data_IF_957375123742
#
_entry.id   IF_957375123742
#
_cell.length_a   1.000
_cell.length_b   1.000
_cell.length_c   1.000
_cell.angle_alpha   90.00
_cell.angle_beta   90.00
_cell.angle_gamma   90.00
#
_symmetry.space_group_name_H-M   'P 1'
#
loop_
_entity.id
_entity.type
_entity.pdbx_description
1 polymer ?
#
# COMPACT_ATOMS: atom_id res chain seq x y z
N UNK A 1 27.10 -20.51 17.41
CA UNK A 1 26.45 -19.09 18.42
C UNK A 1 26.36 -17.68 16.93
N UNK A 2 27.73 -17.41 16.39
CA UNK A 2 27.37 -16.33 16.03
C UNK A 2 26.17 -16.24 14.40
N UNK A 3 25.94 -17.22 13.89
CA UNK A 3 25.53 -17.60 12.93
C UNK A 3 23.77 -16.58 12.90
N UNK A 4 23.30 -17.07 13.85
CA UNK A 4 21.67 -16.38 14.55
C UNK A 4 21.99 -14.67 14.69
N UNK A 5 22.76 -14.33 15.01
CA UNK A 5 22.55 -12.88 15.65
C UNK A 5 22.68 -12.22 14.62
N UNK A 6 23.58 -12.75 13.54
CA UNK A 6 23.70 -12.16 11.61
C UNK A 6 22.39 -11.69 11.38
N UNK A 7 21.69 -13.00 11.17
CA UNK A 7 20.59 -13.06 10.80
C UNK A 7 19.07 -12.15 11.58
N UNK A 8 19.48 -12.56 12.20
CA UNK A 8 18.38 -10.92 13.22
C UNK A 8 18.66 -9.85 13.06
N UNK A 9 20.10 -9.40 13.38
CA UNK A 9 20.36 -7.92 12.78
C UNK A 9 19.48 -7.76 11.23
N UNK A 10 20.03 -8.46 10.22
CA UNK A 10 19.09 -8.70 9.00
C UNK A 10 17.95 -8.44 8.67
N UNK A 11 17.19 -9.23 9.29
CA UNK A 11 15.73 -9.20 9.65
C UNK A 11 14.42 -7.87 10.43
N UNK A 12 15.48 -7.63 11.47
CA UNK A 12 15.35 -6.53 12.33
C UNK A 12 15.64 -4.77 11.70
N UNK A 13 16.04 -4.79 10.74
CA UNK A 13 17.08 -4.01 9.92
C UNK A 13 16.09 -3.70 8.59
N UNK A 14 15.79 -4.67 7.90
CA UNK A 14 14.90 -4.55 6.64
C UNK A 14 13.21 -3.97 7.43
N UNK A 15 12.84 -3.91 8.77
CA UNK A 15 11.34 -3.80 9.13
C UNK A 15 11.49 -2.33 9.45
N UNK A 16 12.61 -1.82 9.78
CA UNK A 16 12.77 -0.54 10.43
C UNK A 16 12.65 0.57 9.44
N UNK A 17 13.21 0.15 8.11
CA UNK A 17 12.70 0.86 6.90
C UNK A 17 11.44 1.08 6.38
N UNK A 18 10.42 0.23 6.68
CA UNK A 18 9.20 0.76 6.51
C UNK A 18 8.57 1.81 7.20
N UNK A 19 9.08 2.09 8.42
CA UNK A 19 8.33 2.92 9.27
C UNK A 19 8.38 4.14 8.93
N UNK A 20 7.57 4.86 8.98
CA UNK A 20 7.50 6.46 8.99
C UNK A 20 6.52 7.31 8.41
N UNK A 21 6.71 8.62 8.02
CA UNK A 21 5.82 9.18 7.37
C UNK A 21 5.88 8.68 5.47
N UNK A 22 4.72 8.00 4.96
CA UNK A 22 4.83 8.07 3.81
C UNK A 22 3.60 8.61 2.79
N UNK A 23 3.32 8.92 1.67
CA UNK A 23 2.11 9.40 0.99
C UNK A 23 2.08 8.33 -0.03
N UNK A 24 0.92 8.17 -0.51
CA UNK A 24 0.72 7.31 -1.63
C UNK A 24 0.47 8.21 -2.76
N UNK A 25 1.54 8.00 -3.82
CA UNK A 25 1.78 9.03 -4.86
C UNK A 25 0.67 8.23 -6.17
N UNK A 26 1.07 6.88 -6.55
CA UNK A 26 -0.10 6.43 -7.59
C UNK A 26 -0.82 5.22 -6.78
N UNK A 27 -1.93 5.00 -7.94
CA UNK A 27 -2.80 3.43 -7.50
C UNK A 27 -2.98 3.14 -8.53
N UNK A 28 -3.51 1.51 -8.80
CA UNK A 28 -3.74 1.18 -9.78
C UNK A 28 -4.54 0.39 -9.50
N UNK A 29 -5.73 -0.35 -9.91
CA UNK A 29 -7.17 -0.95 -10.29
C UNK A 29 -7.22 -1.98 -11.47
N UNK A 30 -7.80 -3.12 -11.27
CA UNK A 30 -8.10 -4.04 -12.52
C UNK A 30 -9.85 -3.41 -12.19
N UNK A 31 -10.19 -2.96 -11.30
CA UNK A 31 -11.48 -1.94 -11.27
C UNK A 31 -11.38 -0.95 -10.87
N UNK A 32 -11.71 -0.05 -11.84
CA UNK A 32 -11.24 1.64 -11.80
C UNK A 32 -11.97 2.34 -10.89
N UNK A 33 -13.63 1.69 -10.76
CA UNK A 33 -14.41 2.26 -9.96
C UNK A 33 -14.32 2.48 -8.23
N UNK A 34 -12.66 1.52 -7.82
CA UNK A 34 -12.68 1.76 -6.85
C UNK A 34 -11.83 2.62 -6.24
N UNK A 35 -11.07 3.21 -7.03
CA UNK A 35 -10.10 4.13 -7.01
C UNK A 35 -10.00 4.99 -7.88
N UNK A 36 -11.58 5.72 -8.47
CA UNK A 36 -11.28 6.99 -9.07
C UNK A 36 -11.72 8.00 -7.87
N UNK A 37 -12.15 9.65 -8.24
CA UNK A 37 -12.14 10.13 -6.64
C UNK A 37 -13.82 9.82 -6.54
N UNK A 38 -13.66 9.68 -4.82
CA UNK A 38 -14.92 8.96 -3.72
C UNK A 38 -14.82 7.59 -4.06
N UNK A 39 -14.33 6.77 -4.70
CA UNK A 39 -14.01 5.48 -4.79
C UNK A 39 -13.30 4.98 -3.16
N UNK A 40 -14.09 3.80 -2.75
CA UNK A 40 -13.51 3.54 -1.44
C UNK A 40 -12.58 2.89 -1.50
N UNK A 41 -11.60 2.66 -2.31
CA UNK A 41 -10.22 2.41 -1.77
C UNK A 41 -9.57 3.48 -2.30
N UNK A 42 -9.56 4.29 -2.45
CA UNK A 42 -8.74 5.45 -3.15
C UNK A 42 -7.90 6.25 -2.11
N UNK A 43 -6.97 5.67 -1.06
CA UNK A 43 -6.85 5.64 0.41
C UNK A 43 -5.56 7.12 -0.23
N UNK A 44 -4.96 7.78 0.76
CA UNK A 44 -4.27 8.63 0.99
C UNK A 44 -3.29 8.53 2.09
N UNK A 45 -2.30 7.48 2.21
CA UNK A 45 -1.25 7.26 2.83
C UNK A 45 -0.96 8.95 3.87
N UNK A 46 -0.89 8.48 5.34
CA UNK A 46 0.30 9.14 6.14
C UNK A 46 1.24 8.81 6.56
N UNK A 47 1.44 7.28 7.40
CA UNK A 47 2.10 6.93 7.83
C UNK A 47 1.90 5.67 7.30
N UNK A 48 3.25 4.71 8.19
CA UNK A 48 3.27 2.96 8.43
C UNK A 48 4.03 3.17 9.93
N UNK A 49 3.70 1.88 10.50
CA UNK A 49 4.32 1.94 11.62
C UNK A 49 3.94 0.11 12.06
N UNK A 50 5.37 -0.45 12.35
CA UNK A 50 5.50 -1.51 12.72
C UNK A 50 5.13 -2.33 14.29
N UNK A 51 4.32 -2.56 14.68
CA UNK A 51 4.60 -3.29 15.85
C UNK A 51 4.58 -5.16 16.24
N UNK A 52 5.00 -5.48 17.16
CA UNK A 52 5.84 -7.33 17.55
C UNK A 52 6.98 -7.28 16.35
N UNK A 53 7.98 -6.70 15.55
CA UNK A 53 8.77 -6.94 14.67
C UNK A 53 7.92 -7.07 13.18
N UNK A 54 7.00 -5.89 13.03
CA UNK A 54 6.04 -5.75 11.85
C UNK A 54 5.22 -7.13 11.93
N UNK A 55 4.93 -7.91 12.78
CA UNK A 55 4.03 -8.34 13.26
C UNK A 55 2.49 -7.88 12.91
N UNK A 56 2.36 -6.64 13.13
CA UNK A 56 1.55 -6.09 12.96
C UNK A 56 1.98 -4.68 12.35
N UNK A 57 1.40 -4.22 11.16
CA UNK A 57 1.67 -3.11 10.21
C UNK A 57 0.54 -2.24 10.57
N UNK A 58 0.61 -1.19 10.89
CA UNK A 58 -0.63 -0.09 11.31
C UNK A 58 -0.32 1.04 10.07
N UNK A 59 -1.43 1.27 9.41
CA UNK A 59 -1.10 2.16 8.34
C UNK A 59 -2.88 2.96 8.76
N UNK A 60 -2.22 4.49 8.70
CA UNK A 60 -2.95 5.50 8.98
C UNK A 60 -2.81 6.68 7.32
N UNK A 61 -4.01 6.18 7.27
CA UNK A 61 -4.25 6.99 5.86
C UNK A 61 -5.97 7.73 5.91
N UNK A 62 -6.00 9.13 4.91
CA UNK A 62 -7.23 9.32 5.06
C UNK A 62 -8.20 8.54 3.60
N UNK A 63 -9.49 8.52 3.52
CA UNK A 63 -10.38 8.37 2.52
C UNK A 63 -11.01 9.76 2.71
N UNK A 64 -11.16 10.12 1.26
CA UNK A 64 -11.87 11.47 0.91
C UNK A 64 -13.08 11.05 -0.01
N UNK A 65 -14.29 11.02 1.45
CA UNK A 65 -15.92 11.20 0.33
C UNK A 65 -16.37 12.22 0.18
N UNK A 66 -16.65 12.47 -0.83
CA UNK A 66 -17.41 13.57 -1.39
C UNK A 66 -16.62 15.43 -0.94
N UNK A 67 -15.45 15.37 -0.89
CA UNK A 67 -14.64 16.44 -0.71
C UNK A 67 -14.38 16.38 1.12
N UNK A 68 -15.24 15.45 2.01
CA UNK A 68 -14.85 14.67 3.35
C UNK A 68 -13.58 14.32 4.17
N UNK A 69 -12.65 14.58 4.01
CA UNK A 69 -11.64 13.36 4.50
C UNK A 69 -11.76 13.02 6.48
N UNK A 70 -11.60 11.76 6.20
CA UNK A 70 -11.72 11.06 7.24
C UNK A 70 -10.36 10.14 7.76
N UNK A 71 -10.06 10.41 8.74
CA UNK A 71 -8.15 10.01 8.92
C UNK A 71 -9.02 8.55 9.39
N UNK A 72 -8.55 7.33 9.04
CA UNK A 72 -8.71 5.80 9.10
C UNK A 72 -6.76 5.21 9.57
N UNK A 73 -7.32 4.28 10.58
CA UNK A 73 -5.88 3.56 11.17
C UNK A 73 -6.35 2.34 10.75
N UNK A 74 -5.60 1.35 9.87
CA UNK A 74 -5.89 -0.06 9.93
C UNK A 74 -4.74 -1.04 10.44
N UNK A 75 -5.17 -2.12 11.19
CA UNK A 75 -3.84 -2.61 11.42
C UNK A 75 -4.02 -3.85 10.52
N UNK A 76 -3.19 -4.18 9.76
CA UNK A 76 -2.71 -5.51 8.86
C UNK A 76 -1.58 -6.39 9.77
N UNK A 77 -2.11 -7.74 10.02
CA UNK A 77 -1.78 -9.05 10.72
C UNK A 77 -0.54 -9.96 9.47
N UNK A 78 0.94 -9.82 9.76
CA UNK A 78 1.33 -10.51 9.25
C UNK A 78 0.49 -12.16 8.96
N UNK A 79 0.65 -12.83 8.04
CA UNK A 79 0.22 -14.25 8.00
C UNK A 79 1.36 -15.27 7.98
N UNK A 80 1.17 -16.55 8.33
CA UNK A 80 2.07 -17.97 8.55
C UNK A 80 3.15 -17.56 7.13
N UNK A 81 2.69 -17.31 6.13
CA UNK A 81 3.70 -17.08 4.58
C UNK A 81 4.86 -16.46 5.21
N UNK A 82 5.22 -15.14 6.17
CA UNK A 82 5.71 -14.40 6.57
C UNK A 82 5.67 -13.06 5.35
N UNK A 83 4.93 -13.00 4.78
CA UNK A 83 5.29 -12.31 3.65
C UNK A 83 4.30 -11.34 3.67
N UNK A 84 2.81 -11.84 3.57
CA UNK A 84 1.54 -10.95 3.67
C UNK A 84 0.64 -10.67 4.92
N UNK A 85 0.05 -9.61 4.76
CA UNK A 85 -0.82 -9.46 5.61
C UNK A 85 -2.39 -9.23 5.54
N UNK A 86 -3.16 -9.44 6.51
CA UNK A 86 -4.59 -9.51 6.31
C UNK A 86 -5.19 -8.21 6.87
N UNK A 87 -6.27 -7.57 6.76
CA UNK A 87 -6.86 -6.36 7.46
C UNK A 87 -8.18 -6.48 6.96
N UNK A 88 -8.82 -5.63 7.58
CA UNK A 88 -10.58 -5.37 7.31
C UNK A 88 -10.53 -3.84 7.18
N UNK A 89 -10.87 -3.52 5.34
CA UNK A 89 -11.24 -2.31 5.16
C UNK A 89 -11.96 -2.10 3.56
N UNK A 90 -13.23 -1.84 3.90
CA UNK A 90 -14.09 -1.89 2.58
C UNK A 90 -14.03 -3.32 2.08
N UNK A 91 -14.14 -4.31 2.66
CA UNK A 91 -14.34 -5.64 2.57
C UNK A 91 -12.71 -6.57 3.00
N UNK A 92 -12.37 -7.76 2.65
CA UNK A 92 -11.12 -8.37 3.25
C UNK A 92 -10.05 -8.26 2.34
N UNK A 93 -8.60 -7.70 3.29
CA UNK A 93 -7.66 -7.15 2.43
C UNK A 93 -6.39 -8.28 2.15
N UNK A 94 -5.99 -8.89 1.72
CA UNK A 94 -4.38 -9.76 1.33
C UNK A 94 -3.62 -9.07 1.22
N UNK A 95 -2.53 -8.38 1.23
CA UNK A 95 -2.06 -7.31 0.96
C UNK A 95 -0.40 -7.75 0.65
N UNK A 96 0.89 -7.57 0.43
CA UNK A 96 2.22 -7.64 0.99
C UNK A 96 2.82 -6.38 0.01
N UNK A 97 4.24 -6.07 0.42
CA UNK A 97 5.01 -5.38 -0.18
C UNK A 97 5.80 -7.02 -1.32
N UNK A 98 5.90 -5.41 -2.53
CA UNK A 98 6.21 -6.67 -4.15
C UNK A 98 7.66 -5.96 -4.90
N UNK A 99 7.65 -4.38 -3.90
CA UNK A 99 8.79 -3.40 -4.35
C UNK A 99 9.14 -2.72 -3.20
N UNK A 100 10.66 -2.44 -2.73
CA UNK A 100 11.54 -1.63 -1.98
C UNK A 100 12.53 -1.23 -2.31
N UNK A 101 12.46 0.81 -2.38
CA UNK A 101 13.54 1.11 -2.09
C UNK A 101 13.89 2.21 -1.38
N UNK A 102 14.23 2.91 -1.42
CA UNK A 102 14.66 4.27 0.11
C UNK A 102 13.45 5.50 -0.49
N UNK A 103 13.13 5.08 -1.53
CA UNK A 103 12.44 6.23 -2.14
C UNK A 103 10.88 5.69 -2.62
N UNK A 104 10.62 4.75 -2.48
CA UNK A 104 9.54 4.16 -2.53
C UNK A 104 8.97 2.53 -2.14
N UNK A 105 7.76 2.38 -1.69
CA UNK A 105 7.19 1.24 -1.15
C UNK A 105 6.29 0.91 -2.37
N UNK A 106 6.20 -0.26 -3.18
CA UNK A 106 5.00 -1.11 -3.76
C UNK A 106 4.32 -1.90 -2.93
N UNK A 107 2.99 -1.98 -2.87
CA UNK A 107 1.91 -3.32 -2.60
C UNK A 107 1.35 -3.52 -3.38
N UNK A 108 1.32 -4.90 -3.36
CA UNK A 108 0.17 -5.72 -4.13
C UNK A 108 -0.94 -5.99 -2.78
N UNK A 109 -2.58 -5.73 -2.95
CA UNK A 109 -3.51 -6.26 -2.42
C UNK A 109 -4.67 -6.75 -3.65
N UNK A 110 -5.30 -7.94 -3.04
CA UNK A 110 -6.20 -8.46 -3.33
C UNK A 110 -7.83 -8.28 -2.54
N UNK A 111 -8.22 -7.24 -2.64
CA UNK A 111 -9.63 -7.21 -2.04
C UNK A 111 -10.68 -7.81 -2.17
N UNK A 112 -11.67 -8.25 -1.28
CA UNK A 112 -12.67 -8.67 -1.76
C UNK A 112 -13.81 -7.96 -0.95
N UNK A 113 -14.92 -7.50 -1.47
CA UNK A 113 -16.11 -6.45 -1.01
C UNK A 113 -16.82 -7.52 -0.95
N UNK A 114 -17.79 -6.92 0.26
CA UNK A 114 -18.95 -7.37 0.56
C UNK A 114 -19.93 -8.22 -0.45
N UNK A 115 -19.73 -7.70 -1.71
CA UNK A 115 -20.50 -8.63 -2.23
C UNK A 115 -19.31 -9.68 -3.37
N UNK A 116 -18.38 -10.42 -2.40
CA UNK A 116 -17.56 -10.88 -3.05
C UNK A 116 -17.14 -10.77 -4.08
N UNK A 117 -16.94 -9.15 -4.45
CA UNK A 117 -15.93 -9.01 -5.50
C UNK A 117 -15.01 -8.69 -5.58
N UNK A 118 -13.79 -9.38 -6.43
CA UNK A 118 -12.43 -9.31 -6.62
C UNK A 118 -11.99 -7.70 -6.85
N UNK A 119 -11.05 -7.34 -6.47
CA UNK A 119 -10.34 -6.11 -7.01
C UNK A 119 -8.37 -6.75 -6.67
N UNK A 120 -7.71 -6.20 -7.77
CA UNK A 120 -6.66 -6.06 -7.49
C UNK A 120 -5.95 -4.77 -7.65
N UNK A 121 -4.87 -4.57 -6.62
CA UNK A 121 -4.79 -3.00 -6.07
C UNK A 121 -3.38 -3.43 -6.52
N UNK A 122 -2.31 -2.36 -6.39
CA UNK A 122 -1.07 -1.40 -6.30
C UNK A 122 -1.26 -0.17 -5.48
N UNK A 123 -0.29 0.25 -4.98
CA UNK A 123 -0.36 1.55 -4.28
C UNK A 123 1.71 1.43 -4.38
N UNK A 124 1.64 2.72 -4.43
CA UNK A 124 3.09 3.17 -4.52
C UNK A 124 2.90 3.69 -3.73
N UNK A 125 4.06 4.09 -2.52
CA UNK A 125 4.02 4.74 -1.49
C UNK A 125 5.41 6.09 -1.92
N UNK A 126 5.38 7.34 -1.58
CA UNK A 126 7.29 7.99 -1.82
C UNK A 126 6.90 9.41 -1.06
N UNK A 127 7.40 10.22 -1.04
CA UNK A 127 7.39 11.39 -0.62
C UNK A 127 7.81 12.86 -1.83
N UNK A 128 7.33 12.32 -3.04
CA UNK A 128 6.91 13.04 -3.90
C UNK A 128 6.44 12.47 -5.50
N UNK A 129 6.61 13.03 -6.99
CA UNK A 129 5.92 12.75 -7.65
C UNK A 129 7.16 11.35 -8.15
N UNK A 130 5.93 10.39 -8.82
CA UNK A 130 7.27 9.09 -9.55
C UNK A 130 8.43 9.80 -10.94
N UNK A 131 9.36 9.43 -10.78
CA UNK A 131 10.35 9.63 -12.17
C UNK A 131 9.83 9.36 -13.36
N UNK A 132 10.17 9.60 -14.35
CA UNK A 132 9.57 8.05 -15.86
C UNK A 132 10.07 7.03 -15.64
N UNK A 133 11.26 6.77 -15.06
CA UNK A 133 11.64 5.17 -14.44
C UNK A 133 10.32 4.34 -13.52
N UNK A 134 10.13 5.32 -12.70
CA UNK A 134 9.35 4.52 -12.03
C UNK A 134 8.09 4.32 -12.16
N UNK A 135 7.39 5.27 -13.14
CA UNK A 135 5.88 5.03 -13.69
C UNK A 135 6.48 3.93 -14.67
N UNK A 136 7.27 3.95 -15.49
CA UNK A 136 7.35 2.64 -16.22
C UNK A 136 7.10 1.22 -15.51
N UNK A 137 8.31 1.09 -14.49
CA UNK A 137 8.19 -0.30 -13.38
C UNK A 137 6.88 -0.50 -13.13
N UNK A 138 6.01 0.89 -12.51
CA UNK A 138 5.03 0.65 -11.74
C UNK A 138 3.76 0.39 -12.40
N UNK A 139 3.67 0.72 -14.32
CA UNK A 139 2.87 0.14 -14.79
C UNK A 139 3.50 -1.18 -15.74
N UNK A 140 4.33 -1.58 -15.71
CA UNK A 140 5.04 -3.45 -16.13
C UNK A 140 4.06 -3.98 -14.82
N UNK A 141 4.94 -3.67 -13.61
CA UNK A 141 3.89 -4.35 -12.75
C UNK A 141 2.86 -4.49 -12.37
N UNK A 142 2.12 -3.32 -13.09
CA UNK A 142 0.57 -3.16 -12.92
C UNK A 142 0.10 -4.60 -14.13
N UNK A 143 0.52 -4.67 -15.29
CA UNK A 143 0.51 -5.19 -16.13
C UNK A 143 1.09 -6.93 -15.93
N UNK A 144 1.93 -6.82 -14.91
CA UNK A 144 2.25 -8.22 -14.82
C UNK A 144 0.93 -9.01 -13.55
N UNK A 145 0.35 -7.63 -12.79
CA UNK A 145 -0.39 -8.34 -11.40
C UNK A 145 -1.79 -8.27 -12.61
N UNK A 146 -2.07 -8.16 -13.87
CA UNK A 146 -3.50 -8.13 -14.55
C UNK A 146 -4.43 -6.84 -14.33
N UNK A 147 -3.72 -5.97 -14.07
CA UNK A 147 -4.24 -4.61 -13.91
C UNK A 147 -3.99 -3.93 -14.99
N UNK A 148 -4.79 -3.25 -16.07
CA UNK A 148 -4.52 -2.51 -17.28
C UNK A 148 -4.17 -1.71 -16.51
N UNK A 149 -2.53 -0.72 -17.25
CA UNK A 149 -1.78 0.52 -17.58
C UNK A 149 -3.11 1.60 -17.39
N UNK A 150 -3.90 1.71 -18.03
CA UNK A 150 -4.73 2.87 -18.31
C UNK A 150 -5.57 3.29 -17.34
N UNK A 151 -5.66 2.03 -16.20
CA UNK A 151 -6.54 2.33 -14.68
C UNK A 151 -5.59 2.62 -13.98
N UNK A 152 -4.31 2.80 -13.54
CA UNK A 152 -2.81 3.76 -13.41
C UNK A 152 -3.72 5.61 -12.77
N UNK A 153 -3.77 5.58 -11.38
CA UNK A 153 -3.86 7.08 -11.25
C UNK A 153 -2.82 7.15 -10.65
N UNK A 154 -2.44 8.94 -11.10
CA UNK A 154 -1.36 9.83 -9.74
C UNK A 154 -2.55 10.54 -8.93
N UNK A 155 -2.09 9.94 -7.56
CA UNK A 155 -3.02 10.89 -6.87
C UNK A 155 -2.71 11.63 -5.62
N UNK A 156 -1.16 11.84 -5.44
CA UNK A 156 -0.58 12.92 -5.01
C UNK A 156 -0.89 14.25 -5.51
N UNK A 157 -1.27 14.40 -6.25
CA UNK A 157 -1.57 15.77 -6.86
C UNK A 157 -3.10 16.40 -6.46
N UNK A 158 -3.84 14.78 -5.80
CA UNK A 158 -4.99 15.41 -5.71
C UNK A 158 -5.43 15.05 -4.19
N UNK A 159 -4.44 14.76 -3.53
CA UNK A 159 -4.54 14.30 -1.54
C UNK A 159 -4.78 15.81 -1.28
N UNK A 160 -5.98 16.38 -1.43
CA UNK A 160 -6.65 17.50 -0.40
C UNK A 160 -7.05 17.41 0.96
N UNK A 161 -6.85 16.09 1.69
CA UNK A 161 -6.78 15.77 3.14
C UNK A 161 -5.53 16.60 4.34
N UNK A 162 -5.68 16.75 5.00
CA UNK A 162 -5.05 17.87 6.23
C UNK A 162 -3.77 16.66 6.05
N UNK A 163 -2.51 17.03 6.30
CA UNK A 163 -1.02 16.71 6.59
C UNK A 163 -1.35 16.25 7.58
#
# INVERSE_FOLDING_TARGET
>A
MAKFLLLALTFGLAHAAMEGPWKTVAIAADRVDKIERGGELRIYCRSLTCEKECKEMKVTFYVNENGQCSLTTITGYLQEDGKTYKTQFQGNNRYKLVDESPENLTFYSENVDRADRKTKLLFILGHGPLTSEQKEKFAELAEEKGIPAGNIREVLITDYCPE
#
